data_IF_576510931098
#
_entry.id   IF_576510931098
#
_cell.length_a   1.000
_cell.length_b   1.000
_cell.length_c   1.000
_cell.angle_alpha   90.00
_cell.angle_beta   90.00
_cell.angle_gamma   90.00
#
_symmetry.space_group_name_H-M   'P 1'
#
loop_
_entity.id
_entity.type
_entity.pdbx_description
1 polymer ?
#
# COMPACT_ATOMS: atom_id res chain seq x y z
N UNK A 1 37.46 -15.31 -14.53
CA UNK A 1 37.66 -14.02 -13.43
C UNK A 1 37.01 -12.73 -14.38
N UNK A 2 35.79 -13.09 -14.20
CA UNK A 2 34.82 -11.72 -14.48
C UNK A 2 34.81 -10.57 -13.60
N UNK A 3 35.91 -10.21 -14.52
CA UNK A 3 35.92 -8.43 -14.37
C UNK A 3 34.87 -8.06 -14.35
N UNK A 4 34.22 -7.31 -13.15
CA UNK A 4 32.84 -6.67 -13.41
C UNK A 4 33.44 -4.94 -13.32
N UNK A 5 34.18 -4.49 -14.57
CA UNK A 5 34.39 -2.92 -13.77
C UNK A 5 32.88 -2.00 -14.50
N UNK A 6 32.20 -2.38 -13.73
CA UNK A 6 30.61 -1.51 -13.80
C UNK A 6 31.06 -0.35 -13.14
N UNK A 7 31.95 1.05 -13.56
CA UNK A 7 31.89 2.02 -12.98
C UNK A 7 30.67 2.63 -13.36
N UNK A 8 30.11 3.06 -12.02
CA UNK A 8 28.86 4.17 -12.06
C UNK A 8 29.23 4.94 -12.93
N UNK A 9 27.99 4.85 -14.27
CA UNK A 9 28.16 6.29 -14.77
C UNK A 9 26.91 7.39 -14.31
N UNK A 10 28.02 8.45 -13.87
CA UNK A 10 27.69 9.31 -12.43
C UNK A 10 26.57 10.60 -14.10
N UNK A 11 26.21 9.91 -14.78
CA UNK A 11 24.67 10.59 -15.56
C UNK A 11 23.33 10.33 -14.56
N UNK A 12 23.52 11.70 -13.80
CA UNK A 12 22.80 12.26 -13.35
C UNK A 12 21.33 12.19 -14.10
N UNK A 13 20.43 11.19 -13.98
CA UNK A 13 19.04 11.03 -14.62
C UNK A 13 18.02 12.10 -13.93
N UNK A 14 17.70 12.93 -14.09
CA UNK A 14 16.76 13.72 -13.60
C UNK A 14 15.21 12.90 -13.36
N UNK A 15 15.23 12.13 -13.92
CA UNK A 15 13.82 10.93 -14.50
C UNK A 15 13.96 9.58 -13.26
N UNK A 16 15.55 9.42 -12.92
CA UNK A 16 15.50 8.26 -12.05
C UNK A 16 15.36 8.86 -10.55
N UNK A 17 16.43 9.99 -10.35
CA UNK A 17 15.98 10.83 -8.74
C UNK A 17 14.58 11.21 -8.73
N UNK A 18 13.64 11.58 -9.41
CA UNK A 18 12.24 11.97 -9.64
C UNK A 18 11.64 11.05 -9.43
N UNK A 19 11.96 9.27 -9.79
CA UNK A 19 10.63 8.32 -10.11
C UNK A 19 11.29 7.41 -8.36
N UNK A 20 12.47 7.76 -7.84
CA UNK A 20 13.11 7.53 -6.32
C UNK A 20 12.61 8.21 -5.24
N UNK A 21 12.39 9.49 -5.71
CA UNK A 21 11.81 10.76 -4.69
C UNK A 21 10.04 10.35 -4.65
N UNK A 22 9.32 10.37 -5.55
CA UNK A 22 8.34 9.62 -5.77
C UNK A 22 7.94 8.69 -5.26
N UNK A 23 8.35 7.26 -5.48
CA UNK A 23 8.73 6.01 -4.71
C UNK A 23 8.90 6.42 -3.14
N UNK A 24 9.38 6.92 -2.60
CA UNK A 24 9.89 7.20 -1.19
C UNK A 24 8.96 8.36 -0.71
N UNK A 25 8.58 9.12 -1.23
CA UNK A 25 7.10 9.63 -0.53
C UNK A 25 5.94 8.87 -0.96
N UNK A 26 5.55 8.40 -1.52
CA UNK A 26 4.49 7.38 -1.71
C UNK A 26 4.24 6.48 -0.38
N UNK A 27 5.26 5.60 -0.24
CA UNK A 27 5.56 4.55 0.70
C UNK A 27 5.14 5.28 2.19
N UNK A 28 6.10 6.46 2.08
CA UNK A 28 5.84 7.29 3.81
C UNK A 28 4.16 7.39 3.87
N UNK A 29 3.94 8.22 2.35
CA UNK A 29 2.49 8.32 2.59
C UNK A 29 1.46 7.51 2.86
N UNK A 30 1.85 5.92 2.45
CA UNK A 30 0.81 4.83 2.46
C UNK A 30 0.87 4.57 4.36
N UNK A 31 2.23 4.14 4.79
CA UNK A 31 2.50 4.08 6.31
C UNK A 31 1.77 5.04 7.10
N UNK A 32 2.09 6.56 7.27
CA UNK A 32 1.70 7.57 7.56
C UNK A 32 -0.06 7.60 7.40
N UNK A 33 -0.38 7.10 6.52
CA UNK A 33 -2.22 7.19 6.09
C UNK A 33 -2.82 5.63 6.77
N UNK A 34 -2.18 4.77 7.48
CA UNK A 34 -2.58 3.48 8.39
C UNK A 34 -2.46 4.30 9.63
N UNK A 35 -1.50 5.09 10.16
CA UNK A 35 -1.26 5.36 11.45
C UNK A 35 -2.49 6.30 11.72
N UNK A 36 -2.60 7.48 10.66
CA UNK A 36 -3.69 8.47 10.57
C UNK A 36 -5.38 7.46 10.45
N UNK A 37 -5.24 6.68 9.89
CA UNK A 37 -6.67 6.14 10.33
C UNK A 37 -6.75 5.10 11.24
N UNK A 38 -5.84 4.87 12.04
CA UNK A 38 -5.87 3.90 13.03
C UNK A 38 -5.92 4.94 14.32
N UNK A 39 -5.60 6.32 14.18
CA UNK A 39 -5.42 7.81 15.42
C UNK A 39 -7.05 8.22 15.23
N UNK A 40 -7.95 8.28 13.90
CA UNK A 40 -9.31 8.55 13.57
C UNK A 40 -9.78 7.42 14.59
N UNK A 41 -9.83 6.68 14.35
CA UNK A 41 -11.03 5.47 14.84
C UNK A 41 -9.90 5.60 16.70
N UNK A 42 -9.11 5.64 17.06
CA UNK A 42 -9.05 6.00 18.12
C UNK A 42 -9.73 7.28 19.28
N UNK A 43 -9.77 8.24 18.07
CA UNK A 43 -10.27 9.55 18.15
C UNK A 43 -11.83 9.57 18.26
N UNK A 44 -12.51 9.02 17.37
CA UNK A 44 -14.07 8.62 17.73
C UNK A 44 -14.41 8.10 19.36
N UNK A 45 -13.62 6.86 19.27
CA UNK A 45 -13.51 6.38 20.55
C UNK A 45 -13.52 7.34 22.04
N UNK A 46 -12.61 8.17 21.79
CA UNK A 46 -12.39 9.08 22.82
C UNK A 46 -13.10 10.28 22.80
N UNK A 47 -14.11 10.16 22.38
CA UNK A 47 -15.00 11.66 21.47
C UNK A 47 -14.30 12.88 21.54
N UNK A 48 -12.65 13.01 20.92
CA UNK A 48 -12.00 14.26 20.41
C UNK A 48 -13.04 14.79 19.07
N UNK A 49 -13.47 16.08 19.47
CA UNK A 49 -14.11 16.43 18.22
C UNK A 49 -13.76 16.69 17.12
N UNK A 50 -12.15 17.84 17.22
CA UNK A 50 -11.37 18.25 16.19
C UNK A 50 -11.83 17.23 15.00
N UNK A 51 -11.50 15.96 15.41
CA UNK A 51 -10.81 15.01 14.85
C UNK A 51 -12.19 13.54 13.66
N UNK A 52 -13.32 14.36 14.50
CA UNK A 52 -14.16 13.92 13.86
C UNK A 52 -14.91 14.40 12.74
N UNK A 53 -14.55 15.89 12.84
CA UNK A 53 -15.10 16.89 11.70
C UNK A 53 -14.55 16.65 10.41
N UNK A 54 -15.37 16.63 9.31
CA UNK A 54 -14.73 16.56 8.07
C UNK A 54 -13.50 17.38 7.47
N UNK A 55 -13.41 18.69 8.12
CA UNK A 55 -12.02 19.90 8.36
C UNK A 55 -11.12 18.54 8.96
N UNK A 56 -11.51 18.91 9.60
CA UNK A 56 -10.01 18.23 10.56
C UNK A 56 -9.29 16.89 9.81
N UNK A 57 -10.36 16.37 9.38
CA UNK A 57 -9.79 14.58 8.53
C UNK A 57 -9.03 15.33 7.32
N UNK A 58 -9.33 16.36 6.79
CA UNK A 58 -9.16 16.73 5.08
C UNK A 58 -7.70 18.03 5.43
N UNK A 59 -7.66 18.66 6.81
CA UNK A 59 -6.29 19.57 7.43
C UNK A 59 -5.25 18.50 7.38
N UNK A 60 -5.59 17.50 8.21
CA UNK A 60 -4.92 16.31 8.79
C UNK A 60 -4.02 15.08 7.68
N UNK A 61 -4.71 14.94 6.65
CA UNK A 61 -4.32 14.04 5.80
C UNK A 61 -3.76 15.40 4.61
N UNK A 62 -3.88 16.75 4.55
CA UNK A 62 -3.07 17.80 4.03
C UNK A 62 -1.78 17.65 4.65
N UNK A 63 -1.60 18.06 5.93
CA UNK A 63 -0.34 17.84 6.80
C UNK A 63 0.25 16.80 6.26
N UNK A 64 -0.15 15.79 6.71
CA UNK A 64 0.63 14.28 6.61
C UNK A 64 1.71 14.34 5.21
N UNK A 65 0.48 14.71 3.76
CA UNK A 65 1.41 14.83 2.47
C UNK A 65 2.57 15.96 2.17
N UNK A 66 2.26 17.02 3.25
CA UNK A 66 3.13 17.89 3.46
C UNK A 66 4.01 17.10 3.95
N UNK A 67 4.04 16.99 5.30
CA UNK A 67 5.21 16.35 5.94
C UNK A 67 5.89 15.31 4.77
N UNK A 68 5.24 13.90 4.20
CA UNK A 68 5.60 13.06 3.67
C UNK A 68 6.92 14.01 2.17
N UNK A 69 6.27 14.46 1.57
CA UNK A 69 6.78 15.18 0.69
C UNK A 69 8.08 16.06 1.11
N UNK A 70 8.34 16.58 2.03
CA UNK A 70 9.25 17.57 2.58
C UNK A 70 9.94 16.66 3.28
N UNK A 71 9.81 15.82 3.84
CA UNK A 71 10.27 14.71 4.55
C UNK A 71 11.90 13.93 3.74
N UNK A 72 11.12 13.45 2.40
CA UNK A 72 11.43 12.97 1.16
C UNK A 72 12.47 13.51 0.56
N UNK A 73 12.25 15.21 0.35
CA UNK A 73 13.15 16.27 -0.28
C UNK A 73 14.32 15.69 -0.07
N UNK A 74 14.79 15.52 0.81
CA UNK A 74 16.47 15.47 0.50
C UNK A 74 17.23 14.31 0.26
N UNK A 75 16.43 13.53 -0.26
CA UNK A 75 16.83 12.57 -0.94
C UNK A 75 16.90 12.74 -2.49
N UNK A 76 16.06 13.67 -3.22
CA UNK A 76 15.76 14.49 -4.34
C UNK A 76 16.69 15.50 -4.56
N UNK A 77 17.31 15.96 -3.74
CA UNK A 77 18.31 17.16 -3.46
C UNK A 77 19.81 16.71 -3.50
N UNK A 78 19.71 15.72 -2.79
CA UNK A 78 21.42 15.54 -2.59
C UNK A 78 22.43 14.39 -3.76
N UNK A 79 21.61 14.72 -4.60
CA UNK A 79 22.17 13.78 -6.05
C UNK A 79 22.67 12.77 -5.75
N UNK A 80 22.81 12.43 -4.88
CA UNK A 80 23.19 11.17 -4.82
C UNK A 80 22.76 9.87 -5.10
N UNK A 81 22.06 10.07 -6.67
CA UNK A 81 21.63 8.75 -6.99
C UNK A 81 22.43 8.03 -7.83
N UNK A 82 23.27 7.28 -7.23
CA UNK A 82 24.00 6.23 -8.85
C UNK A 82 23.55 5.45 -9.59
N UNK A 83 23.50 5.26 -10.70
CA UNK A 83 22.51 4.77 -11.75
C UNK A 83 23.36 3.48 -11.80
N UNK A 84 23.26 2.36 -11.74
CA UNK A 84 23.89 1.29 -11.88
C UNK A 84 23.47 1.15 -13.46
N UNK A 85 24.61 0.78 -14.50
CA UNK A 85 24.15 0.55 -15.74
C UNK A 85 23.65 -0.27 -16.73
N UNK A 86 23.15 -1.48 -15.52
CA UNK A 86 22.91 -3.29 -16.17
C UNK A 86 21.71 -3.31 -15.99
N UNK A 87 20.91 -2.56 -15.39
CA UNK A 87 19.34 -2.72 -14.69
C UNK A 87 18.26 -1.24 -15.18
N UNK A 88 19.02 -0.22 -15.23
CA UNK A 88 17.95 0.60 -15.76
C UNK A 88 17.02 1.26 -13.86
N UNK A 89 17.83 0.23 -12.53
CA UNK A 89 16.96 0.74 -11.68
C UNK A 89 18.14 2.16 -11.03
N UNK A 90 17.10 2.41 -10.11
CA UNK A 90 17.67 4.14 -9.58
C UNK A 90 17.42 3.99 -8.05
N UNK A 91 19.14 4.02 -7.75
CA UNK A 91 18.62 3.83 -5.86
C UNK A 91 19.55 4.81 -5.49
N UNK A 92 19.06 5.00 -4.17
CA UNK A 92 19.60 6.06 -3.36
C UNK A 92 21.03 5.37 -3.36
N UNK A 93 22.28 5.90 -2.98
CA UNK A 93 23.77 5.81 -2.38
C UNK A 93 23.58 5.43 -1.38
N UNK A 94 24.40 4.86 -0.80
CA UNK A 94 24.39 4.65 0.43
C UNK A 94 25.46 4.94 1.18
N UNK A 95 26.23 6.51 0.62
CA UNK A 95 26.86 7.21 0.97
C UNK A 95 27.22 7.88 2.33
N UNK A 96 25.72 8.06 2.58
CA UNK A 96 24.93 8.55 3.67
C UNK A 96 24.10 7.86 4.54
N UNK A 97 24.53 6.44 5.34
CA UNK A 97 24.10 5.85 5.81
C UNK A 97 23.27 6.10 6.95
N UNK A 98 23.61 6.85 8.33
CA UNK A 98 22.74 7.48 9.11
C UNK A 98 21.72 8.29 8.76
N UNK A 99 21.34 9.07 7.30
CA UNK A 99 20.11 9.20 6.92
C UNK A 99 19.00 8.30 6.54
N UNK A 100 19.75 7.35 5.61
CA UNK A 100 18.84 6.17 5.43
C UNK A 100 18.23 5.38 6.71
N UNK A 101 19.11 5.04 7.33
CA UNK A 101 18.40 5.01 8.84
C UNK A 101 17.47 5.78 10.00
N UNK A 102 18.08 6.95 9.65
CA UNK A 102 17.11 7.98 10.04
C UNK A 102 15.30 7.81 9.14
N UNK A 103 15.80 7.83 7.61
CA UNK A 103 14.33 7.67 6.90
C UNK A 103 13.48 6.39 7.29
N UNK A 104 14.26 5.65 7.24
CA UNK A 104 13.65 4.08 7.84
C UNK A 104 13.40 4.24 8.52
N UNK A 105 13.78 4.84 10.05
CA UNK A 105 13.02 4.70 11.52
C UNK A 105 11.97 5.28 11.72
N UNK A 106 11.91 6.59 10.70
CA UNK A 106 10.76 7.30 10.93
C UNK A 106 9.70 6.96 9.93
N UNK A 107 9.83 6.32 9.03
CA UNK A 107 9.15 5.87 7.81
C UNK A 107 8.46 4.32 8.67
N UNK A 108 9.17 3.50 8.88
CA UNK A 108 8.92 2.11 9.05
C UNK A 108 8.84 1.80 10.55
N UNK A 109 9.51 1.71 11.30
CA UNK A 109 9.82 1.03 12.45
C UNK A 109 8.93 2.30 13.44
N UNK A 110 8.78 3.63 13.69
CA UNK A 110 8.06 4.63 14.24
C UNK A 110 6.41 4.40 14.13
N UNK A 111 6.18 3.95 12.67
CA UNK A 111 4.84 3.80 12.46
C UNK A 111 4.23 2.17 12.76
N UNK A 112 4.99 1.40 12.91
CA UNK A 112 5.15 -0.01 13.05
C UNK A 112 4.84 0.02 14.95
N UNK A 113 5.48 0.51 15.26
CA UNK A 113 5.06 0.76 16.90
C UNK A 113 3.65 1.63 17.04
N UNK A 114 4.04 2.69 16.50
CA UNK A 114 2.89 3.65 16.86
C UNK A 114 1.08 2.77 16.55
N UNK A 115 1.07 1.82 15.44
CA UNK A 115 0.27 1.38 15.24
C UNK A 115 0.32 0.29 16.06
N UNK A 116 0.39 -0.87 16.01
CA UNK A 116 0.49 -1.59 17.56
C UNK A 116 0.42 -1.29 19.06
N UNK A 117 0.74 -0.04 19.04
CA UNK A 117 0.26 0.85 20.17
C UNK A 117 -1.29 1.05 20.20
N UNK A 118 -1.63 1.47 19.03
CA UNK A 118 -3.19 2.02 19.41
C UNK A 118 -3.88 1.15 19.00
N UNK A 119 -3.84 -0.63 18.56
CA UNK A 119 -3.91 -1.67 18.52
C UNK A 119 -4.71 -2.07 20.14
N UNK A 120 -3.43 -2.16 20.44
CA UNK A 120 -3.41 -2.81 22.23
C UNK A 120 -4.70 -1.55 22.67
N UNK A 121 -4.27 -0.63 22.60
CA UNK A 121 -5.38 0.70 23.25
C UNK A 121 -6.67 0.07 23.12
N UNK A 122 -7.00 -0.15 21.59
CA UNK A 122 -8.11 0.04 21.16
C UNK A 122 -8.85 -1.62 21.82
N UNK A 123 -7.75 -2.36 21.74
CA UNK A 123 -8.68 -3.82 22.41
C UNK A 123 -9.05 -3.69 23.55
N UNK A 124 -8.07 -3.35 24.79
CA UNK A 124 -8.34 -3.11 25.70
C UNK A 124 -9.67 -2.18 26.04
N UNK A 125 -9.87 -0.99 25.28
CA UNK A 125 -10.89 -0.61 25.40
C UNK A 125 -12.08 -1.08 24.75
N UNK A 126 -11.92 -1.83 23.68
CA UNK A 126 -13.32 -2.72 23.57
C UNK A 126 -13.55 -3.88 24.57
N UNK A 127 -12.75 -4.15 25.53
CA UNK A 127 -12.72 -5.05 25.97
C UNK A 127 -13.54 -4.68 27.39
N UNK A 128 -13.10 -3.17 27.86
CA UNK A 128 -13.42 -3.04 29.21
C UNK A 128 -15.21 -1.97 28.42
N UNK A 129 -15.28 -1.72 27.54
CA UNK A 129 -16.90 -1.42 26.88
C UNK A 129 -17.50 -2.63 26.82
N UNK A 130 -17.04 -3.81 26.42
CA UNK A 130 -17.95 -5.01 26.49
C UNK A 130 -18.53 -5.47 27.78
N UNK A 131 -17.99 -4.99 28.70
CA UNK A 131 -18.69 -5.56 30.03
C UNK A 131 -19.68 -5.02 30.24
N UNK A 132 -19.43 -3.38 30.09
CA UNK A 132 -19.88 -2.39 30.77
C UNK A 132 -21.16 -1.63 29.94
N UNK A 133 -21.36 -2.04 28.13
CA UNK A 133 -22.82 -1.32 27.70
C UNK A 133 -23.28 -2.62 27.34
N UNK A 134 -24.62 -2.43 27.35
CA UNK A 134 -25.88 -3.57 26.97
C UNK A 134 -26.23 -3.35 25.81
N UNK A 135 -26.12 -1.87 25.30
CA UNK A 135 -27.20 -1.40 24.04
C UNK A 135 -25.44 -2.50 22.82
N UNK A 136 -26.53 -3.01 22.27
CA UNK A 136 -26.28 -3.76 21.01
C UNK A 136 -25.68 -2.77 19.98
N UNK A 137 -26.25 -1.73 19.61
CA UNK A 137 -25.39 -0.93 18.46
C UNK A 137 -24.66 -0.65 18.44
N UNK A 138 -24.01 -0.21 19.98
CA UNK A 138 -23.06 0.35 20.48
C UNK A 138 -21.86 -0.39 20.13
N UNK A 139 -22.25 -1.65 20.75
CA UNK A 139 -21.27 -3.06 20.71
C UNK A 139 -21.10 -3.42 19.22
N UNK A 140 -21.82 -3.48 18.28
CA UNK A 140 -21.82 -3.78 16.87
C UNK A 140 -20.99 -2.83 16.16
N UNK A 141 -21.34 -1.21 16.89
CA UNK A 141 -20.14 -0.49 15.87
C UNK A 141 -18.71 -0.23 16.41
N UNK A 142 -18.28 -0.65 17.96
CA UNK A 142 -16.86 -1.07 18.04
C UNK A 142 -16.42 -2.60 17.53
N UNK A 143 -17.37 -3.47 17.03
CA UNK A 143 -16.78 -4.40 16.43
C UNK A 143 -16.29 -4.35 15.06
N UNK A 144 -17.11 -3.51 14.55
CA UNK A 144 -16.51 -2.99 12.87
C UNK A 144 -15.52 -2.44 13.09
N UNK A 145 -15.23 -1.63 14.38
CA UNK A 145 -14.42 -0.58 14.16
C UNK A 145 -13.01 -1.40 14.36
N UNK A 146 -12.89 -2.44 14.82
CA UNK A 146 -12.03 -3.06 15.84
C UNK A 146 -11.76 -4.50 14.77
N UNK A 147 -12.72 -4.54 13.64
CA UNK A 147 -12.12 -5.46 12.44
C UNK A 147 -11.66 -5.11 11.39
N UNK A 148 -11.76 -3.38 11.00
CA UNK A 148 -10.94 -2.10 10.65
C UNK A 148 -9.97 -2.12 10.97
N UNK A 149 -9.18 -1.90 12.08
CA UNK A 149 -7.93 -1.92 12.48
C UNK A 149 -6.98 -3.45 12.41
N UNK A 150 -7.81 -4.01 12.94
CA UNK A 150 -7.54 -5.70 12.52
C UNK A 150 -6.51 -5.82 11.01
N UNK A 151 -7.28 -5.15 10.29
CA UNK A 151 -7.61 -5.63 8.49
C UNK A 151 -5.98 -4.83 8.29
N UNK A 152 -6.13 -3.15 9.01
CA UNK A 152 -5.01 -2.42 8.80
C UNK A 152 -3.41 -3.14 9.74
N UNK A 153 -3.93 -3.71 10.29
CA UNK A 153 -2.47 -4.41 10.86
C UNK A 153 -2.24 -5.49 9.89
N UNK A 154 -2.94 -6.72 9.89
CA UNK A 154 -2.57 -7.23 9.10
C UNK A 154 -1.88 -6.98 7.70
N UNK A 155 -2.29 -5.38 6.64
CA UNK A 155 -1.85 -4.70 5.83
C UNK A 155 -0.33 -4.19 5.82
N UNK A 156 -0.73 -3.92 7.33
CA UNK A 156 0.96 -3.07 7.67
C UNK A 156 2.11 -4.19 8.04
N UNK A 157 1.43 -5.44 8.60
CA UNK A 157 2.51 -6.46 9.13
C UNK A 157 3.33 -6.88 7.65
N UNK A 158 2.14 -6.62 6.70
CA UNK A 158 2.99 -7.77 5.29
C UNK A 158 3.83 -6.57 4.71
N UNK A 159 3.98 -5.61 5.00
CA UNK A 159 4.20 -4.48 4.61
C UNK A 159 5.72 -4.71 5.18
N UNK A 160 5.57 -4.57 6.44
CA UNK A 160 6.91 -4.97 7.38
C UNK A 160 7.92 -6.11 6.99
N UNK A 161 6.98 -7.34 6.61
CA UNK A 161 7.77 -8.26 6.14
C UNK A 161 8.68 -7.98 4.62
N UNK A 162 8.37 -6.68 4.01
CA UNK A 162 9.49 -6.54 2.84
C UNK A 162 10.41 -5.48 3.55
N UNK A 163 10.04 -4.28 4.44
CA UNK A 163 10.83 -3.47 5.01
C UNK A 163 12.09 -3.59 5.92
N UNK A 164 11.48 -4.69 6.66
CA UNK A 164 12.72 -5.67 7.66
C UNK A 164 13.76 -6.22 6.88
N UNK A 165 13.29 -7.06 5.69
CA UNK A 165 14.78 -7.16 4.76
C UNK A 165 14.94 -6.08 3.69
N UNK A 166 14.50 -5.18 3.81
CA UNK A 166 15.02 -3.38 3.47
C UNK A 166 16.16 -3.16 4.12
N UNK A 167 15.66 -2.91 5.52
CA UNK A 167 16.78 -2.29 6.87
C UNK A 167 17.87 -2.92 7.20
N UNK A 168 17.39 -4.49 7.01
CA UNK A 168 18.52 -5.11 7.65
C UNK A 168 19.67 -5.34 6.13
N UNK A 169 19.10 -5.25 4.35
CA UNK A 169 19.62 -4.75 4.07
C UNK A 169 20.93 -3.71 3.83
N UNK A 170 20.31 -2.31 4.34
CA UNK A 170 20.73 -1.51 4.32
C UNK A 170 22.13 -1.59 5.82
N UNK A 171 21.90 -1.96 6.73
CA UNK A 171 22.44 -2.18 8.08
C UNK A 171 23.90 -2.79 7.30
N UNK A 172 23.69 -4.30 6.83
CA UNK A 172 24.59 -4.87 6.01
C UNK A 172 25.53 -4.81 5.43
N UNK A 173 24.82 -3.26 4.06
CA UNK A 173 25.77 -2.30 3.50
C UNK A 173 26.78 -1.70 4.13
N UNK A 174 26.25 -1.00 5.36
CA UNK A 174 27.29 -0.24 6.47
C UNK A 174 27.89 -1.04 7.00
N UNK A 175 28.07 -2.45 7.41
CA UNK A 175 28.87 -3.01 8.08
C UNK A 175 29.99 -3.58 6.76
N UNK A 176 29.46 -4.33 5.57
CA UNK A 176 30.26 -4.81 4.59
C UNK A 176 29.78 -4.07 2.98
N UNK A 177 30.61 -3.07 3.14
CA UNK A 177 30.35 -2.32 1.79
C UNK A 177 31.26 -2.80 0.96
N UNK A 178 32.23 -3.55 0.96
CA UNK A 178 32.82 -4.95 0.23
C UNK A 178 32.21 -5.51 -0.61
N UNK A 179 30.66 -6.07 -0.25
CA UNK A 179 29.76 -7.17 -0.91
C UNK A 179 29.31 -6.60 -1.68
N UNK A 180 29.18 -6.93 -2.74
CA UNK A 180 28.67 -6.22 -3.92
C UNK A 180 27.24 -5.83 -4.08
N UNK A 181 27.00 -4.83 -4.05
CA UNK A 181 25.56 -4.52 -3.76
C UNK A 181 24.13 -4.91 -4.58
N UNK A 182 24.56 -5.46 -6.12
CA UNK A 182 23.98 -6.24 -7.02
C UNK A 182 23.21 -7.14 -6.03
N UNK A 183 23.98 -8.20 -5.63
CA UNK A 183 23.25 -9.55 -5.08
C UNK A 183 22.22 -9.33 -4.24
N UNK A 184 22.59 -8.73 -3.23
CA UNK A 184 21.03 -8.20 -2.09
C UNK A 184 20.15 -7.16 -2.30
N UNK A 185 20.37 -6.78 -3.92
CA UNK A 185 19.22 -5.75 -4.66
C UNK A 185 18.46 -6.35 -5.20
N UNK A 186 18.88 -7.69 -5.71
CA UNK A 186 18.31 -8.74 -6.64
C UNK A 186 17.22 -8.99 -5.68
N UNK A 187 17.73 -9.52 -3.86
CA UNK A 187 17.15 -10.28 -3.28
C UNK A 187 15.70 -9.06 -2.82
N UNK A 188 15.98 -8.23 -2.35
CA UNK A 188 15.35 -7.16 -2.26
C UNK A 188 14.24 -7.12 -3.27
N UNK A 189 14.43 -6.66 -4.24
CA UNK A 189 13.28 -6.85 -5.57
C UNK A 189 12.70 -8.03 -5.95
N UNK A 190 13.10 -8.98 -5.60
CA UNK A 190 12.41 -10.69 -5.16
C UNK A 190 11.42 -10.68 -4.02
N UNK A 191 11.71 -10.48 -2.76
CA UNK A 191 11.00 -10.15 -1.40
C UNK A 191 9.81 -9.19 -1.88
N UNK A 192 10.27 -7.85 -2.17
CA UNK A 192 8.97 -6.94 -2.71
C UNK A 192 7.79 -7.57 -3.98
N UNK A 193 8.33 -8.37 -4.63
CA UNK A 193 7.42 -8.93 -5.83
C UNK A 193 6.57 -10.29 -4.91
N UNK A 194 7.34 -10.73 -4.53
CA UNK A 194 6.98 -12.04 -3.60
C UNK A 194 5.66 -11.19 -2.65
N UNK A 195 6.11 -10.40 -1.82
CA UNK A 195 5.02 -9.39 -1.25
C UNK A 195 3.80 -8.80 -1.23
N UNK A 196 4.01 -8.18 -2.23
CA UNK A 196 3.09 -7.99 -3.68
C UNK A 196 1.54 -8.81 -3.58
N UNK A 197 2.03 -10.32 -4.33
CA UNK A 197 0.88 -11.28 -4.04
C UNK A 197 -0.10 -11.15 -3.18
N UNK A 198 0.74 -11.67 -1.86
CA UNK A 198 -0.63 -12.14 -0.33
C UNK A 198 -1.09 -10.38 -0.46
N UNK A 199 -0.34 -9.44 -0.71
CA UNK A 199 -1.14 -8.55 0.11
C UNK A 199 -2.40 -8.03 -0.82
N UNK A 200 -2.44 -8.10 -2.78
CA UNK A 200 -3.18 -8.01 -3.42
C UNK A 200 -4.17 -9.25 -2.88
N UNK A 201 -4.16 -10.24 -2.71
CA UNK A 201 -4.90 -11.76 -1.77
C UNK A 201 -5.75 -10.94 -1.17
N UNK A 202 -5.10 -10.30 0.34
CA UNK A 202 -5.79 -10.16 1.63
C UNK A 202 -6.58 -8.86 1.55
N UNK A 203 -5.91 -8.03 1.05
CA UNK A 203 -6.85 -6.93 0.34
C UNK A 203 -8.11 -7.24 -0.24
N UNK A 204 -8.26 -7.80 -1.22
CA UNK A 204 -9.23 -8.49 -2.23
C UNK A 204 -10.11 -9.08 -0.95
N UNK A 205 -9.74 -9.95 -0.01
CA UNK A 205 -10.49 -11.02 0.28
C UNK A 205 -10.71 -10.07 1.99
N UNK A 206 -10.33 -8.97 2.35
CA UNK A 206 -10.51 -8.23 3.74
C UNK A 206 -11.22 -6.90 2.78
N UNK A 207 -11.77 -6.72 2.17
CA UNK A 207 -12.26 -5.57 1.28
C UNK A 207 -14.12 -5.87 1.08
N UNK A 208 -15.12 -6.15 1.67
CA UNK A 208 -16.10 -6.91 0.88
C UNK A 208 -17.06 -5.29 0.11
N UNK A 209 -16.56 -4.50 0.20
CA UNK A 209 -17.17 -3.75 -1.18
C UNK A 209 -16.29 -3.63 -2.36
N UNK A 210 -15.06 -4.14 -2.29
CA UNK A 210 -14.22 -4.11 -3.56
C UNK A 210 -14.94 -5.38 -4.37
N UNK A 211 -15.29 -6.26 -3.41
CA UNK A 211 -15.97 -8.07 -3.67
C UNK A 211 -17.01 -7.60 -4.26
N UNK A 212 -17.93 -6.94 -3.61
CA UNK A 212 -19.61 -6.83 -4.10
C UNK A 212 -19.20 -5.96 -5.60
N UNK A 213 -18.32 -4.87 -5.65
CA UNK A 213 -18.17 -4.31 -6.47
C UNK A 213 -17.89 -4.76 -7.88
N UNK A 214 -16.86 -5.81 -7.56
CA UNK A 214 -16.55 -6.48 -8.98
C UNK A 214 -17.59 -7.72 -9.54
N UNK A 215 -18.05 -8.25 -7.95
CA UNK A 215 -19.03 -9.02 -8.33
C UNK A 215 -20.23 -8.63 -9.50
N UNK A 216 -20.68 -7.12 -8.79
CA UNK A 216 -21.80 -6.36 -10.04
C UNK A 216 -21.10 -5.64 -11.30
N UNK A 217 -20.05 -5.64 -11.03
CA UNK A 217 -19.33 -5.85 -12.64
C UNK A 217 -19.04 -6.92 -13.58
N UNK A 218 -18.62 -8.16 -12.92
CA UNK A 218 -18.48 -9.29 -13.59
C UNK A 218 -19.74 -9.92 -14.10
N UNK A 219 -21.22 -9.80 -13.50
CA UNK A 219 -22.55 -10.20 -13.80
C UNK A 219 -22.96 -9.11 -14.79
N UNK A 220 -23.09 -8.25 -14.71
CA UNK A 220 -22.92 -7.18 -15.33
C UNK A 220 -22.23 -7.47 -16.91
N UNK A 221 -21.28 -7.69 -17.16
CA UNK A 221 -20.67 -7.99 -18.21
C UNK A 221 -21.45 -9.83 -18.31
N UNK A 222 -21.15 -10.43 -17.98
CA UNK A 222 -21.72 -11.89 -18.05
C UNK A 222 -23.66 -11.32 -18.91
N UNK A 223 -24.50 -10.67 -18.29
CA UNK A 223 -25.60 -10.12 -18.81
C UNK A 223 -25.55 -10.08 -19.76
N UNK A 224 -25.07 -8.83 -20.23
CA UNK A 224 -24.59 -8.36 -21.35
C UNK A 224 -24.20 -9.16 -22.81
N UNK A 225 -23.02 -10.32 -22.52
CA UNK A 225 -22.92 -11.14 -23.32
C UNK A 225 -24.07 -12.59 -23.65
N UNK A 226 -24.66 -12.35 -22.49
CA UNK A 226 -25.91 -13.48 -22.56
C UNK A 226 -27.14 -12.86 -23.79
N UNK A 227 -27.16 -11.68 -23.15
CA UNK A 227 -28.56 -11.05 -23.92
C UNK A 227 -27.69 -10.78 -25.25
N UNK A 228 -26.62 -10.44 -26.14
CA UNK A 228 -25.89 -10.28 -27.01
C UNK A 228 -26.05 -11.81 -27.66
N UNK A 229 -26.01 -13.15 -27.21
CA UNK A 229 -26.11 -14.23 -27.75
C UNK A 229 -27.47 -14.57 -28.07
N UNK A 230 -27.99 -14.80 -27.13
CA UNK A 230 -29.80 -14.55 -27.74
C UNK A 230 -29.93 -13.85 -28.66
N UNK A 231 -29.79 -12.96 -28.41
CA UNK A 231 -30.00 -11.59 -30.00
C UNK A 231 -29.58 -12.31 -30.90
N UNK A 232 -28.20 -12.98 -30.94
CA UNK A 232 -28.12 -13.13 -32.51
C UNK A 232 -28.69 -14.67 -33.04
N UNK A 233 -28.77 -15.51 -31.93
CA UNK A 233 -29.77 -16.62 -31.85
C UNK A 233 -31.94 -16.26 -32.50
N UNK A 234 -31.75 -15.62 -32.29
CA UNK A 234 -33.37 -14.95 -32.65
C UNK A 234 -33.31 -14.20 -34.38
N UNK A 235 -31.82 -13.62 -34.56
CA UNK A 235 -32.09 -13.44 -35.80
C UNK A 235 -32.00 -14.07 -37.11
N UNK A 236 -31.91 -16.07 -36.80
CA UNK A 236 -31.36 -16.88 -37.57
C UNK A 236 -32.57 -18.14 -37.89
N UNK A 237 -33.92 -17.69 -36.88
CA UNK A 237 -34.93 -18.34 -36.99
C UNK A 237 -36.26 -17.31 -37.62
N UNK A 238 -36.43 -16.64 -38.16
CA UNK A 238 -37.31 -15.23 -39.44
C UNK A 238 -36.83 -15.71 -40.65
N UNK A 239 -36.51 -16.45 -41.24
CA UNK A 239 -36.26 -16.46 -42.55
C UNK A 239 -36.78 -17.84 -43.30
N UNK A 240 -37.58 -18.41 -42.51
CA UNK A 240 -37.95 -19.88 -43.60
C UNK A 240 -39.69 -20.12 -43.76
N UNK A 241 -40.22 -19.04 -43.49
CA UNK A 241 -41.60 -19.77 -43.13
C UNK A 241 -42.75 -18.49 -43.40
N UNK A 242 -42.95 -18.06 -44.81
CA UNK A 242 -43.39 -17.29 -45.90
C UNK A 242 -43.05 -17.45 -46.92
N UNK A 243 -44.00 -18.58 -47.07
CA UNK A 243 -44.08 -19.05 -49.07
C UNK A 243 -44.59 -20.47 -48.91
N UNK A 244 -46.08 -20.58 -48.70
CA UNK A 244 -46.71 -20.21 -50.17
C UNK A 244 -48.60 -20.48 -49.80
N UNK A 245 -49.59 -18.93 -49.96
CA UNK A 245 -50.42 -19.50 -50.33
C UNK A 245 -51.52 -18.46 -51.92
N UNK A 246 -51.20 -18.83 -52.63
CA UNK A 246 -51.88 -18.38 -53.63
C UNK A 246 -52.45 -19.15 -54.86
N UNK A 247 -54.06 -19.56 -54.79
CA UNK A 247 -54.76 -19.99 -56.21
C UNK A 247 -55.02 -21.46 -55.51
#
# INVERSE_FOLDING_TARGET
>A
MFIWDQQPIFNIDSLCSLRAYIHHATIAAIHHSFILQAIEKYAKIKRLTFLNSSSGKVTIVLFQWIFDVTFSLPVYLTDNMPKFRTENVCFVSITKPAFLICMASITFLLSDITLSVLYRRLVSHVREVSTRVHSSQRRLQMRRDLAMVRRIILINSQLALVDIPAIIFILFSIIRPDLSPYKWMRLLLLSLNAALCPMLVIVFWITPNLRQSLTKCVNKTTDKYVYSIDNKNYIHLDTNTALTFSI
#
